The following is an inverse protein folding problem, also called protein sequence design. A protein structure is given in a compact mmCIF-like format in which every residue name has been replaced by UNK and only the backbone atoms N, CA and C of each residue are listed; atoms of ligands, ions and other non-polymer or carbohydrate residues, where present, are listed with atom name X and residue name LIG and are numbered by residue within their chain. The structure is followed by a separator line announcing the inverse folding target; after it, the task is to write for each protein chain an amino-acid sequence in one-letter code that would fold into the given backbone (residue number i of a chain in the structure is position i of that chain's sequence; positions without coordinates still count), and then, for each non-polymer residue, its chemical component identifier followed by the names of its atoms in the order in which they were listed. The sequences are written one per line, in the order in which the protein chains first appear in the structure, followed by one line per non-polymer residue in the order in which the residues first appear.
data_IF_519367807170
#
_entry.id   IF_519367807170
#
_cell.length_a   1.000
_cell.length_b   1.000
_cell.length_c   1.000
_cell.angle_alpha   90.00
_cell.angle_beta   90.00
_cell.angle_gamma   90.00
#
_symmetry.space_group_name_H-M   'P 1'
#
loop_
_entity.id
_entity.type
_entity.pdbx_description
1 polymer ?
#
# COMPACT_ATOMS: atom_id res chain seq x y z
N UNK A 1 -3.53 25.19 21.71
CA UNK A 1 -2.83 24.57 20.39
C UNK A 1 -3.49 24.07 19.68
N UNK A 2 -3.73 24.89 18.41
CA UNK A 2 -4.41 24.24 17.48
C UNK A 2 -4.11 22.95 16.34
N UNK A 3 -4.19 21.62 17.12
CA UNK A 3 -3.76 20.97 16.04
C UNK A 3 -4.75 21.22 14.73
N UNK A 4 -3.51 21.21 13.65
CA UNK A 4 -4.06 21.58 12.29
C UNK A 4 -4.03 19.98 11.75
N UNK A 5 -5.47 19.42 11.79
CA UNK A 5 -5.93 18.02 10.82
C UNK A 5 -5.42 18.85 9.04
N UNK A 6 -4.24 18.12 8.78
CA UNK A 6 -3.64 18.26 7.47
C UNK A 6 -4.65 17.84 6.70
N UNK A 7 -5.69 17.89 6.07
CA UNK A 7 -7.07 17.63 5.15
C UNK A 7 -6.22 17.36 4.12
N UNK A 8 -6.24 15.55 3.82
CA UNK A 8 -6.33 15.28 2.65
C UNK A 8 -6.80 15.36 1.80
N UNK A 9 -7.22 15.97 0.47
CA UNK A 9 -7.95 15.83 -0.48
C UNK A 9 -7.81 14.74 -1.31
N UNK A 10 -9.19 14.16 -2.08
CA UNK A 10 -9.05 13.00 -2.48
C UNK A 10 -7.95 13.21 -3.84
N UNK A 11 -7.97 14.21 -4.65
CA UNK A 11 -6.57 14.55 -5.62
C UNK A 11 -5.40 14.24 -5.28
N UNK A 12 -4.89 14.56 -3.81
CA UNK A 12 -3.74 14.58 -2.96
C UNK A 12 -3.30 13.22 -2.95
N UNK A 13 -4.59 11.86 -2.74
CA UNK A 13 -4.94 10.50 -1.91
C UNK A 13 -4.55 9.99 -3.35
N UNK A 14 -5.06 10.45 -4.65
CA UNK A 14 -4.92 9.74 -5.45
C UNK A 14 -3.58 10.25 -6.17
N UNK A 15 -2.63 11.29 -6.03
CA UNK A 15 -1.49 11.26 -6.52
C UNK A 15 -0.75 10.31 -5.69
N UNK A 16 -0.83 10.34 -4.01
CA UNK A 16 -0.21 9.51 -3.64
C UNK A 16 -0.05 8.16 -3.66
N UNK A 17 -1.42 7.42 -4.10
CA UNK A 17 -1.58 6.08 -4.41
C UNK A 17 -0.62 5.52 -5.57
N UNK A 18 -0.47 7.01 -6.68
CA UNK A 18 -0.16 6.69 -8.14
C UNK A 18 1.20 6.53 -7.93
N UNK A 19 1.91 7.67 -7.17
CA UNK A 19 3.33 7.70 -7.07
C UNK A 19 4.40 6.93 -6.52
N UNK A 20 3.76 6.92 -5.03
CA UNK A 20 4.59 6.32 -4.07
C UNK A 20 4.98 4.83 -4.64
N UNK A 21 4.62 3.55 -5.14
CA UNK A 21 4.94 2.62 -5.24
C UNK A 21 6.40 2.47 -6.38
N UNK A 22 6.14 3.72 -7.11
CA UNK A 22 7.58 3.64 -8.19
C UNK A 22 8.39 4.84 -7.74
N UNK A 23 8.26 5.76 -6.91
CA UNK A 23 8.66 7.26 -6.96
C UNK A 23 9.61 7.51 -5.35
N UNK A 24 10.28 7.99 -5.41
CA UNK A 24 10.71 8.70 -3.84
C UNK A 24 9.92 9.47 -3.22
N UNK A 25 9.39 9.11 -1.86
CA UNK A 25 8.66 10.35 -1.35
C UNK A 25 8.96 11.31 -1.15
N UNK A 26 10.39 11.95 -1.83
CA UNK A 26 10.88 13.15 -1.65
C UNK A 26 10.22 13.95 -2.90
N UNK A 27 10.35 13.14 -4.34
CA UNK A 27 9.78 13.40 -5.24
C UNK A 27 8.27 13.85 -5.32
N UNK A 28 7.41 12.88 -4.24
CA UNK A 28 5.84 13.06 -4.39
C UNK A 28 5.50 14.48 -3.26
N UNK A 29 6.64 15.00 -1.87
CA UNK A 29 6.56 16.26 -1.44
C UNK A 29 6.70 17.53 -2.48
N UNK A 30 7.21 17.08 -3.60
CA UNK A 30 7.74 18.59 -4.61
C UNK A 30 6.10 18.86 -5.29
N UNK A 31 5.52 17.72 -5.45
CA UNK A 31 4.06 18.08 -6.17
C UNK A 31 3.19 17.97 -4.70
N UNK A 32 3.16 17.53 -3.53
CA UNK A 32 2.26 17.56 -2.34
C UNK A 32 2.99 18.57 -1.45
N UNK A 33 3.24 19.95 -1.69
CA UNK A 33 3.84 20.93 -1.24
C UNK A 33 3.67 21.39 0.46
N UNK A 34 1.80 20.88 0.53
CA UNK A 34 1.54 21.03 1.79
C UNK A 34 1.62 20.16 2.64
N UNK A 35 2.51 19.36 2.21
CA UNK A 35 2.32 17.70 3.06
C UNK A 35 4.12 17.49 3.36
N UNK A 36 4.40 17.92 4.48
CA UNK A 36 6.49 16.92 5.05
C UNK A 36 6.00 15.97 4.64
N UNK A 37 7.25 15.61 4.49
CA UNK A 37 7.79 14.40 4.26
C UNK A 37 6.90 13.36 5.25
N UNK A 38 7.31 13.59 6.61
CA UNK A 38 7.00 13.05 7.58
C UNK A 38 5.28 12.64 7.81
N UNK A 39 4.52 13.41 7.04
CA UNK A 39 2.98 13.50 6.98
C UNK A 39 2.98 12.51 5.72
N UNK A 40 3.75 12.46 4.86
CA UNK A 40 3.60 11.84 3.37
C UNK A 40 3.71 10.14 3.66
N UNK A 41 4.93 9.85 4.74
CA UNK A 41 5.35 8.61 5.19
C UNK A 41 3.64 8.20 6.07
N UNK A 42 3.42 8.98 6.98
CA UNK A 42 2.46 8.64 7.61
C UNK A 42 1.35 8.29 7.06
N UNK A 43 0.61 9.24 5.99
CA UNK A 43 -0.73 9.12 5.19
C UNK A 43 -0.23 7.71 4.10
N UNK A 44 0.68 7.47 3.64
CA UNK A 44 1.37 6.19 2.84
C UNK A 44 1.01 5.07 3.56
N UNK A 45 1.10 5.24 5.04
CA UNK A 45 1.29 4.05 6.06
C UNK A 45 -0.23 3.79 6.65
N UNK A 46 -1.35 5.12 6.55
CA UNK A 46 -2.36 4.83 6.88
C UNK A 46 -3.25 4.42 5.64
N UNK A 47 -2.78 4.49 4.67
CA UNK A 47 -3.41 3.99 3.22
C UNK A 47 -2.62 2.46 2.51
N UNK A 48 -1.84 1.87 3.56
CA UNK A 48 -1.13 1.08 3.46
C UNK A 48 -0.58 0.84 1.87
N UNK A 49 0.35 1.89 1.45
CA UNK A 49 1.38 2.32 0.83
C UNK A 49 2.48 2.13 0.67
N UNK A 50 3.23 1.00 1.47
CA UNK A 50 4.49 0.59 1.54
C UNK A 50 4.61 0.08 0.27
N UNK A 51 5.72 -0.17 0.49
CA UNK A 51 6.68 -1.20 -0.85
C UNK A 51 5.56 -2.87 -0.82
N UNK A 52 4.89 -3.19 0.62
CA UNK A 52 4.24 -4.23 0.14
C UNK A 52 2.83 -3.87 0.15
N UNK A 53 2.06 -2.73 -0.39
CA UNK A 53 0.61 -2.21 -0.78
C UNK A 53 0.28 -3.04 -1.47
N UNK A 54 -0.59 -4.35 -1.23
CA UNK A 54 -0.89 -4.50 -1.70
C UNK A 54 -2.41 -3.66 -1.94
N UNK A 55 -2.82 -3.93 -3.75
CA UNK A 55 -4.55 -3.13 -4.23
C UNK A 55 -5.17 -3.68 -3.24
N UNK A 56 -5.98 -3.14 -2.85
CA UNK A 56 -7.36 -3.67 -2.47
C UNK A 56 -8.14 -4.99 -3.45
N UNK A 57 -7.56 -4.71 -4.63
CA UNK A 57 -8.11 -5.96 -5.62
C UNK A 57 -7.20 -6.98 -5.22
N UNK A 58 -5.80 -6.81 -5.49
CA UNK A 58 -5.16 -8.02 -5.05
C UNK A 58 -5.15 -8.54 -3.90
N UNK A 59 -5.50 -8.01 -2.78
CA UNK A 59 -6.08 -8.67 -1.58
C UNK A 59 -7.37 -9.55 -1.96
N UNK A 60 -8.36 -9.04 -2.92
CA UNK A 60 -9.62 -9.79 -2.94
C UNK A 60 -9.17 -10.62 -2.92
N UNK A 61 -8.03 -10.93 -4.27
CA UNK A 61 -8.16 -12.07 -5.35
C UNK A 61 -7.12 -12.69 -4.97
N UNK A 62 -6.26 -12.51 -3.98
CA UNK A 62 -5.40 -13.33 -2.97
C UNK A 62 -5.75 -13.94 -1.87
N UNK A 63 -7.07 -13.28 -1.25
CA UNK A 63 -7.91 -14.21 -0.28
C UNK A 63 -8.86 -15.40 -0.58
N UNK A 64 -9.22 -15.06 -2.35
CA UNK A 64 -10.30 -15.73 -2.80
C UNK A 64 -9.35 -16.97 -2.84
N UNK A 65 -8.25 -16.63 -3.56
CA UNK A 65 -7.47 -18.11 -4.63
C UNK A 65 -7.07 -18.90 -3.25
N UNK A 66 -6.14 -17.82 -2.33
CA UNK A 66 -5.85 -18.74 -1.39
C UNK A 66 -6.57 -19.81 -0.39
N UNK A 67 -7.88 -20.25 -1.18
CA UNK A 67 -8.77 -21.26 -0.62
C UNK A 67 -8.33 -22.39 -1.11
N UNK A 68 -8.12 -22.39 -2.29
CA UNK A 68 -7.97 -23.39 -3.77
C UNK A 68 -6.76 -23.71 -4.11
N UNK A 69 -5.71 -22.57 -4.00
CA UNK A 69 -3.93 -22.68 -4.53
C UNK A 69 -3.32 -22.33 -3.57
N UNK A 70 -2.20 -23.38 -3.54
CA UNK A 70 -0.92 -22.76 -2.63
C UNK A 70 -0.37 -21.50 -3.00
N UNK A 71 0.76 -21.71 -1.98
CA UNK A 71 1.61 -20.33 -2.27
C UNK A 71 2.56 -20.30 -3.22
N UNK A 72 2.95 -21.46 -3.57
CA UNK A 72 3.62 -21.45 -4.86
C UNK A 72 3.06 -20.83 -6.56
N UNK A 73 1.72 -21.55 -6.06
CA UNK A 73 0.81 -21.54 -7.33
C UNK A 73 0.38 -19.74 -7.63
N UNK A 74 -0.01 -19.23 -6.25
CA UNK A 74 -0.01 -17.74 -6.17
C UNK A 74 1.09 -17.09 -6.89
N UNK A 75 2.24 -17.26 -6.36
CA UNK A 75 3.37 -16.70 -6.93
C UNK A 75 3.63 -16.60 -8.53
N UNK A 76 3.26 -17.72 -8.54
CA UNK A 76 3.92 -17.96 -10.02
C UNK A 76 2.53 -17.18 -10.79
N UNK A 77 1.32 -17.37 -10.93
CA UNK A 77 0.20 -16.65 -11.25
C UNK A 77 0.30 -15.33 -11.04
N UNK A 78 0.78 -14.28 -10.06
CA UNK A 78 0.97 -13.05 -9.84
C UNK A 78 2.47 -12.37 -10.09
N UNK A 79 3.19 -13.57 -10.36
CA UNK A 79 5.01 -12.83 -10.77
C UNK A 79 5.51 -12.49 -9.53
N UNK A 80 5.25 -12.77 -8.52
CA UNK A 80 5.79 -12.49 -6.87
C UNK A 80 6.46 -13.04 -6.31
N UNK A 81 7.16 -13.06 -5.97
CA UNK A 81 8.18 -14.28 -5.00
C UNK A 81 6.74 -15.00 -4.01
N UNK A 82 7.17 -16.21 -3.61
CA UNK A 82 6.47 -17.39 -2.69
C UNK A 82 6.47 -16.53 -1.08
N UNK A 83 7.78 -15.52 -0.61
CA UNK A 83 8.01 -15.27 0.27
C UNK A 83 7.43 -14.02 0.31
N UNK A 84 6.65 -13.07 -0.41
CA UNK A 84 5.69 -12.09 -0.96
C UNK A 84 4.83 -12.45 -0.81
N UNK A 85 3.97 -13.49 -1.03
CA UNK A 85 2.96 -14.09 -1.17
C UNK A 85 2.99 -14.80 0.48
N UNK A 86 3.65 -15.73 0.87
CA UNK A 86 3.52 -15.42 2.28
C UNK A 86 3.06 -14.34 3.65
N UNK A 87 4.24 -13.43 3.20
CA UNK A 87 3.97 -12.21 4.13
C UNK A 87 2.64 -11.10 4.11
N UNK A 88 1.98 -11.63 2.67
CA UNK A 88 1.02 -10.77 2.64
C UNK A 88 -0.20 -12.11 3.06
N UNK A 89 -0.39 -13.40 3.34
CA UNK A 89 -1.58 -14.15 3.62
C UNK A 89 -1.09 -13.82 4.98
N UNK A 90 0.37 -13.73 5.67
CA UNK A 90 0.14 -14.04 6.94
C UNK A 90 -0.27 -12.43 7.50
N UNK A 91 -0.24 -11.10 6.86
CA UNK A 91 -0.59 -9.82 7.45
C UNK A 91 -2.21 -9.81 7.60
N UNK A 92 -2.62 -10.51 6.37
CA UNK A 92 -4.29 -10.93 6.64
C UNK A 92 -5.01 -11.70 7.53
N UNK A 93 -4.34 -12.44 8.41
CA UNK A 93 -4.62 -13.01 9.43
C UNK A 93 -4.63 -12.51 10.21
N UNK A 94 -3.77 -11.58 10.63
CA UNK A 94 -3.53 -10.58 11.86
C UNK A 94 -4.48 -9.43 12.09
N UNK A 95 -5.67 -9.32 11.60
CA UNK A 95 -6.07 -8.26 11.30
C UNK A 95 -7.25 -8.82 11.34
N UNK A 96 -7.90 -10.05 11.57
CA UNK A 96 -9.21 -10.17 12.08
C UNK A 96 -9.43 -10.49 13.22
#
# INVERSE_FOLDING_TARGET
MSIKRTYWTKQEIDILCAMYSNTKAACIQDILTRHSLNSIYKKARELMLDAYSFHLEEIHYIRSMAQDMTVKQLSQKMGYSERTIYRRLKTMRTNS
#
